data_IF_361706188381
#
_entry.id   IF_361706188381
#
_cell.length_a   1.000
_cell.length_b   1.000
_cell.length_c   1.000
_cell.angle_alpha   90.00
_cell.angle_beta   90.00
_cell.angle_gamma   90.00
#
_symmetry.space_group_name_H-M   'P 1'
#
loop_
_entity.id
_entity.type
_entity.pdbx_description
1 polymer ?
#
# COMPACT_ATOMS: atom_id res chain seq x y z
N UNK A 1 -0.45 -66.18 29.86
CA UNK A 1 0.31 -65.83 28.28
C UNK A 1 0.28 -64.53 27.95
N UNK A 2 1.13 -64.09 28.07
CA UNK A 2 2.11 -62.63 28.03
C UNK A 2 2.72 -61.98 26.89
N UNK A 3 2.67 -60.83 26.04
CA UNK A 3 2.89 -60.45 25.40
C UNK A 3 4.04 -59.53 25.61
N UNK A 4 5.01 -59.40 25.00
CA UNK A 4 6.16 -58.56 25.01
C UNK A 4 5.87 -57.24 24.41
N UNK A 5 6.18 -56.14 25.33
CA UNK A 5 7.86 -55.30 25.20
C UNK A 5 8.44 -54.66 23.52
N UNK A 6 8.51 -53.63 23.37
CA UNK A 6 9.63 -53.09 22.66
C UNK A 6 9.39 -51.64 22.83
N UNK A 7 10.39 -50.87 23.82
CA UNK A 7 11.66 -49.98 23.62
C UNK A 7 11.83 -48.79 22.77
N UNK A 8 11.79 -47.17 23.48
CA UNK A 8 12.80 -46.54 23.60
C UNK A 8 13.49 -46.04 22.69
N UNK A 9 13.68 -44.72 22.71
CA UNK A 9 15.15 -43.73 22.52
C UNK A 9 14.01 -42.71 21.43
N UNK A 10 14.27 -41.84 21.64
CA UNK A 10 15.45 -40.86 22.66
C UNK A 10 16.62 -39.91 21.73
N UNK A 11 15.94 -38.60 20.97
CA UNK A 11 17.03 -37.59 20.89
C UNK A 11 16.81 -36.40 21.11
N UNK A 12 17.54 -35.45 20.82
CA UNK A 12 18.00 -34.30 22.25
C UNK A 12 17.35 -33.51 22.20
N UNK A 13 17.65 -32.83 24.02
CA UNK A 13 17.32 -31.26 24.31
C UNK A 13 18.57 -30.40 23.63
N UNK A 14 18.52 -29.47 23.10
CA UNK A 14 19.48 -28.02 23.08
C UNK A 14 18.93 -27.32 24.10
N UNK A 15 19.37 -26.88 24.89
CA UNK A 15 19.42 -25.85 25.57
C UNK A 15 19.66 -24.06 25.22
N UNK A 16 17.91 -23.64 26.24
CA UNK A 16 18.38 -21.46 26.46
C UNK A 16 19.13 -21.06 25.91
N UNK A 17 18.51 -19.83 26.08
CA UNK A 17 19.11 -18.54 25.48
C UNK A 17 18.87 -18.18 24.15
N UNK A 18 18.26 -16.93 23.77
CA UNK A 18 18.44 -15.48 24.29
C UNK A 18 16.77 -14.92 24.36
N UNK A 19 16.30 -14.35 25.82
CA UNK A 19 14.96 -13.70 26.45
C UNK A 19 15.61 -12.25 26.29
N UNK A 20 15.59 -11.37 25.42
CA UNK A 20 16.11 -9.89 25.73
C UNK A 20 15.15 -9.32 25.14
N UNK A 21 13.85 -8.41 25.44
CA UNK A 21 13.58 -7.18 26.51
C UNK A 21 13.69 -6.14 25.06
N UNK A 22 12.56 -6.55 24.43
CA UNK A 22 12.23 -4.79 23.86
C UNK A 22 11.17 -4.28 25.38
N UNK A 23 11.83 -2.94 26.17
CA UNK A 23 11.39 -2.30 27.00
C UNK A 23 10.95 -1.05 26.42
N UNK A 24 9.59 -0.64 26.05
CA UNK A 24 9.10 1.07 26.12
C UNK A 24 9.91 1.62 26.87
N UNK A 25 10.03 2.77 26.22
CA UNK A 25 10.55 3.84 26.71
C UNK A 25 9.87 5.07 26.11
N UNK A 26 8.92 5.50 25.79
CA UNK A 26 8.07 6.93 25.45
C UNK A 26 7.81 7.62 27.40
N UNK A 27 9.50 8.50 27.60
CA UNK A 27 8.84 9.56 28.37
C UNK A 27 8.74 10.96 27.96
N UNK A 28 7.74 11.79 28.09
CA UNK A 28 7.33 12.87 27.73
C UNK A 28 8.23 13.80 28.77
N UNK A 29 8.53 14.93 28.07
CA UNK A 29 8.90 16.02 28.36
C UNK A 29 9.65 17.16 27.45
N UNK A 30 9.50 18.45 27.59
CA UNK A 30 8.47 19.67 27.51
C UNK A 30 8.68 20.56 26.69
N UNK A 31 7.90 21.67 27.41
CA UNK A 31 8.03 23.23 26.51
C UNK A 31 7.74 23.60 24.94
N UNK A 32 6.76 23.95 24.59
CA UNK A 32 7.08 25.49 23.71
C UNK A 32 5.70 26.14 24.34
N UNK A 33 5.79 26.66 24.46
CA UNK A 33 4.42 27.84 25.09
C UNK A 33 4.00 28.31 23.50
N UNK A 34 2.61 28.36 23.48
CA UNK A 34 2.07 29.19 22.05
C UNK A 34 1.70 30.79 22.79
N UNK A 35 2.08 31.69 22.15
CA UNK A 35 1.62 32.70 22.44
C UNK A 35 0.08 33.14 21.97
N UNK A 36 -0.40 34.06 22.50
CA UNK A 36 -2.06 34.15 22.87
C UNK A 36 -2.67 35.07 21.43
N UNK A 37 -4.20 34.43 21.11
CA UNK A 37 -4.34 35.19 19.85
C UNK A 37 -4.70 36.38 19.94
N UNK A 38 -4.71 37.14 18.72
CA UNK A 38 -5.01 38.68 18.93
C UNK A 38 -6.83 38.49 18.37
N UNK A 39 -7.57 40.00 19.28
CA UNK A 39 -8.74 40.10 18.54
C UNK A 39 -8.68 40.64 16.83
N UNK A 40 -10.16 40.07 16.56
CA UNK A 40 -10.53 40.74 14.94
C UNK A 40 -11.39 41.79 15.45
N UNK A 41 -10.67 43.15 14.49
CA UNK A 41 -11.70 43.82 14.40
C UNK A 41 -12.03 44.08 13.21
N UNK A 42 -13.40 44.12 12.81
CA UNK A 42 -14.20 44.35 11.60
C UNK A 42 -13.72 46.15 11.08
N UNK A 43 -13.75 46.19 9.99
CA UNK A 43 -13.66 47.54 9.23
C UNK A 43 -12.63 48.40 8.55
N UNK A 44 -12.10 47.31 7.17
CA UNK A 44 -11.76 48.99 6.13
C UNK A 44 -11.41 47.78 5.17
N UNK A 45 -13.06 48.32 4.47
CA UNK A 45 -12.86 47.79 3.18
C UNK A 45 -13.01 48.65 2.21
N UNK A 46 -12.03 49.41 1.62
CA UNK A 46 -11.87 50.24 0.26
C UNK A 46 -10.81 50.57 -0.07
N UNK A 47 -9.82 49.80 -0.88
CA UNK A 47 -8.88 50.81 -1.75
C UNK A 47 -8.31 49.88 -2.62
N UNK A 48 -8.79 49.93 -3.87
CA UNK A 48 -8.16 49.35 -4.90
C UNK A 48 -6.60 49.62 -5.03
N UNK A 49 -5.67 48.68 -4.88
CA UNK A 49 -4.04 48.92 -5.09
C UNK A 49 -3.77 48.20 -6.32
N UNK A 50 -3.48 49.47 -7.33
CA UNK A 50 -2.94 49.38 -8.81
C UNK A 50 -1.55 48.41 -8.98
N UNK A 51 -1.04 47.18 -9.51
CA UNK A 51 -0.31 47.14 -9.64
C UNK A 51 0.43 47.47 -10.93
N UNK A 52 2.02 47.98 -11.27
CA UNK A 52 2.31 48.21 -13.00
C UNK A 52 2.53 47.04 -13.44
N UNK A 53 1.52 47.01 -14.77
CA UNK A 53 1.79 46.10 -15.68
C UNK A 53 3.33 46.42 -16.47
N UNK A 54 4.07 45.24 -16.08
CA UNK A 54 5.18 45.11 -16.89
C UNK A 54 4.89 44.62 -17.82
N UNK A 55 5.10 44.81 -19.02
CA UNK A 55 5.34 44.64 -20.45
C UNK A 55 6.37 43.67 -20.72
N UNK A 56 6.18 42.52 -20.80
CA UNK A 56 7.07 41.02 -20.60
C UNK A 56 6.82 41.05 -22.30
N UNK A 57 7.80 41.08 -22.96
CA UNK A 57 8.16 41.16 -24.54
C UNK A 57 8.03 39.29 -24.94
N UNK A 58 7.37 39.28 -25.44
CA UNK A 58 7.09 37.35 -26.12
C UNK A 58 8.28 37.14 -26.23
N UNK A 59 8.52 36.20 -25.86
CA UNK A 59 10.07 35.34 -26.02
C UNK A 59 9.83 34.58 -27.31
N UNK A 60 10.62 35.06 -28.22
CA UNK A 60 10.81 33.71 -29.31
C UNK A 60 11.02 32.58 -28.95
N UNK A 61 10.14 31.52 -28.74
CA UNK A 61 10.09 30.37 -28.63
C UNK A 61 10.30 29.58 -30.04
N UNK A 62 12.18 29.71 -30.12
CA UNK A 62 12.06 29.08 -31.40
C UNK A 62 11.99 27.33 -31.49
N UNK A 63 11.56 27.08 -32.44
CA UNK A 63 10.77 25.18 -32.40
C UNK A 63 12.63 24.67 -32.21
N UNK A 64 13.00 24.15 -31.12
CA UNK A 64 13.68 23.15 -30.66
C UNK A 64 12.85 22.23 -32.13
N UNK A 65 14.08 21.53 -32.97
CA UNK A 65 13.64 20.49 -33.86
C UNK A 65 13.38 19.52 -32.46
N UNK A 66 12.41 18.71 -32.64
CA UNK A 66 11.80 17.69 -31.88
C UNK A 66 12.50 16.82 -32.05
N UNK A 67 13.33 15.95 -30.78
CA UNK A 67 14.38 15.06 -30.76
C UNK A 67 12.82 14.05 -30.50
N UNK A 68 11.86 13.67 -31.71
CA UNK A 68 10.93 12.61 -31.45
C UNK A 68 11.87 11.28 -31.83
N UNK A 69 12.61 10.86 -30.64
CA UNK A 69 12.65 9.77 -29.93
C UNK A 69 11.32 8.95 -30.68
N UNK A 70 11.46 7.67 -31.65
CA UNK A 70 9.75 7.92 -32.18
C UNK A 70 9.53 6.26 -30.83
N UNK A 71 8.96 6.92 -30.48
CA UNK A 71 8.05 5.65 -29.14
C UNK A 71 7.91 4.57 -29.81
N UNK A 72 7.91 4.09 -31.66
CA UNK A 72 8.39 3.22 -32.23
C UNK A 72 9.13 2.20 -31.45
N UNK A 73 10.62 2.87 -31.79
CA UNK A 73 11.30 1.64 -31.11
C UNK A 73 11.65 1.24 -29.96
N UNK A 74 10.81 1.60 -29.24
CA UNK A 74 11.02 1.51 -27.61
C UNK A 74 9.90 0.18 -27.17
N UNK A 75 9.03 0.53 -28.36
CA UNK A 75 7.34 -0.20 -28.83
C UNK A 75 7.76 -1.73 -29.38
N UNK A 76 8.67 -1.52 -30.07
CA UNK A 76 9.11 -2.66 -31.28
C UNK A 76 10.10 -2.93 -30.27
N UNK A 77 10.91 -2.86 -29.78
CA UNK A 77 11.64 -3.66 -28.60
C UNK A 77 11.28 -4.55 -27.45
N UNK A 78 9.92 -4.24 -27.07
CA UNK A 78 9.00 -4.72 -26.07
C UNK A 78 8.22 -5.55 -26.63
N UNK A 79 7.88 -5.25 -28.13
CA UNK A 79 6.76 -6.52 -29.11
C UNK A 79 7.93 -7.95 -28.87
N UNK A 80 8.93 -7.61 -29.43
CA UNK A 80 9.80 -8.52 -29.86
C UNK A 80 10.48 -9.20 -28.25
N UNK A 81 10.03 -9.21 -27.53
CA UNK A 81 10.53 -9.53 -26.16
C UNK A 81 9.39 -9.91 -25.28
N UNK A 82 7.95 -9.72 -25.93
CA UNK A 82 6.67 -9.67 -25.47
C UNK A 82 6.49 -11.22 -24.42
N UNK A 83 7.13 -12.12 -24.98
CA UNK A 83 6.84 -13.27 -24.18
C UNK A 83 8.13 -13.36 -22.91
N UNK A 84 9.09 -13.13 -22.99
CA UNK A 84 9.44 -12.52 -21.56
C UNK A 84 8.91 -12.25 -20.45
N UNK A 85 7.82 -11.21 -21.13
CA UNK A 85 7.34 -10.56 -19.87
C UNK A 85 6.01 -11.62 -19.32
N UNK A 86 5.41 -11.45 -20.65
CA UNK A 86 4.04 -12.68 -20.49
C UNK A 86 4.26 -14.11 -19.70
N UNK A 87 5.09 -14.84 -20.08
CA UNK A 87 5.88 -15.65 -19.09
C UNK A 87 6.34 -15.39 -17.51
N UNK A 88 7.09 -14.14 -17.32
CA UNK A 88 7.08 -14.05 -15.75
C UNK A 88 5.24 -13.44 -15.26
N UNK A 89 4.52 -12.77 -16.07
CA UNK A 89 3.24 -12.54 -15.34
C UNK A 89 2.46 -14.12 -15.23
N UNK A 90 2.90 -14.62 -15.62
CA UNK A 90 2.18 -16.31 -15.69
C UNK A 90 2.52 -17.08 -14.78
N UNK A 91 4.05 -16.71 -14.66
CA UNK A 91 4.50 -17.79 -13.74
C UNK A 91 4.11 -17.11 -11.96
N UNK A 92 3.80 -15.73 -11.78
CA UNK A 92 3.49 -14.94 -10.77
C UNK A 92 2.12 -14.97 -10.63
N UNK A 93 1.19 -15.15 -11.57
CA UNK A 93 -0.35 -15.25 -11.88
C UNK A 93 -0.47 -17.02 -11.22
N UNK A 94 0.26 -17.88 -11.11
CA UNK A 94 0.25 -19.39 -10.43
C UNK A 94 1.05 -19.51 -9.32
N UNK A 95 2.19 -18.66 -8.81
CA UNK A 95 2.54 -18.64 -7.25
C UNK A 95 1.50 -18.02 -6.35
N UNK A 96 1.02 -16.88 -6.93
CA UNK A 96 -0.34 -16.48 -5.90
C UNK A 96 0.11 -15.61 -4.72
N UNK A 97 0.99 -15.69 -4.19
CA UNK A 97 1.86 -15.15 -3.09
C UNK A 97 1.45 -14.33 -2.29
N UNK A 98 0.75 -14.51 -0.86
CA UNK A 98 0.18 -12.89 -0.23
C UNK A 98 1.01 -12.16 -0.09
N UNK A 99 0.36 -10.97 0.92
CA UNK A 99 1.37 -10.05 1.41
C UNK A 99 2.47 -10.37 2.23
N UNK A 100 3.60 -10.47 2.31
CA UNK A 100 4.66 -10.52 2.99
C UNK A 100 5.33 -11.44 2.50
N UNK A 101 4.80 -12.66 2.09
CA UNK A 101 5.22 -13.72 1.67
C UNK A 101 5.38 -14.23 0.28
N UNK A 102 5.69 -13.33 -0.77
CA UNK A 102 5.46 -13.15 -2.02
C UNK A 102 7.40 -13.35 -2.50
N UNK A 103 7.60 -14.63 -1.89
CA UNK A 103 8.98 -15.00 -2.44
C UNK A 103 9.40 -15.33 -3.50
N UNK A 104 8.66 -16.25 -4.14
CA UNK A 104 9.00 -16.51 -5.28
C UNK A 104 8.42 -15.52 -6.25
N UNK A 105 7.45 -14.67 -6.44
CA UNK A 105 7.69 -13.61 -7.50
C UNK A 105 8.63 -12.73 -6.99
N UNK A 106 9.00 -12.08 -5.87
CA UNK A 106 10.35 -11.25 -5.74
C UNK A 106 11.26 -11.69 -6.26
N UNK A 107 11.67 -13.36 -6.09
CA UNK A 107 13.08 -14.03 -6.45
C UNK A 107 12.81 -13.92 -8.49
N UNK A 108 12.09 -14.10 -8.25
CA UNK A 108 11.75 -14.53 -10.40
C UNK A 108 12.15 -12.67 -10.93
N UNK A 109 11.23 -12.03 -10.28
CA UNK A 109 11.89 -10.57 -10.92
C UNK A 109 13.23 -10.23 -10.75
N UNK A 110 13.87 -10.22 -9.46
CA UNK A 110 15.12 -9.88 -8.89
C UNK A 110 16.08 -10.75 -10.26
N UNK A 111 16.13 -12.18 -9.92
CA UNK A 111 16.91 -12.87 -11.46
C UNK A 111 17.16 -12.36 -12.74
N UNK A 112 15.70 -12.18 -12.40
CA UNK A 112 15.49 -11.72 -14.27
C UNK A 112 15.81 -10.23 -14.88
N UNK A 113 16.03 -9.16 -13.57
CA UNK A 113 16.19 -8.11 -13.99
C UNK A 113 18.19 -8.32 -13.38
N UNK A 114 18.44 -9.01 -13.07
CA UNK A 114 19.77 -9.26 -12.58
C UNK A 114 20.84 -10.36 -13.45
N UNK A 115 19.90 -11.11 -14.61
CA UNK A 115 20.24 -11.60 -15.89
C UNK A 115 20.57 -10.01 -16.65
N UNK A 116 19.75 -9.26 -16.87
CA UNK A 116 19.39 -8.36 -17.34
C UNK A 116 20.65 -7.27 -16.91
N UNK A 117 21.67 -7.79 -16.62
CA UNK A 117 22.69 -6.46 -15.97
C UNK A 117 22.54 -5.72 -14.85
N UNK A 118 21.00 -5.64 -14.35
CA UNK A 118 21.24 -4.77 -12.83
C UNK A 118 21.67 -5.45 -11.63
N UNK A 119 22.83 -4.11 -10.80
CA UNK A 119 22.92 -4.48 -9.35
C UNK A 119 21.59 -4.68 -8.72
N UNK A 120 21.74 -5.44 -7.91
CA UNK A 120 20.65 -6.02 -7.50
C UNK A 120 20.78 -5.82 -5.64
N UNK A 121 19.93 -5.13 -4.97
CA UNK A 121 20.13 -4.78 -3.86
C UNK A 121 18.60 -5.71 -2.96
N UNK A 122 19.05 -6.72 -1.97
CA UNK A 122 17.75 -7.73 -1.54
C UNK A 122 17.80 -7.04 -0.43
N UNK A 123 16.36 -7.36 0.48
CA UNK A 123 15.81 -7.14 1.56
C UNK A 123 16.02 -5.54 1.76
N UNK A 124 15.04 -4.66 1.46
CA UNK A 124 15.02 -3.34 1.66
C UNK A 124 14.41 -2.95 2.36
N UNK A 125 14.42 -2.25 3.35
CA UNK A 125 13.89 -1.98 5.00
C UNK A 125 13.39 -2.92 5.54
N UNK A 126 14.39 -4.24 5.94
CA UNK A 126 14.31 -5.13 6.41
C UNK A 126 12.87 -6.70 5.96
N UNK A 127 12.47 -5.96 5.04
CA UNK A 127 11.33 -6.91 3.92
C UNK A 127 12.47 -7.86 3.26
N UNK A 128 12.16 -9.17 3.53
CA UNK A 128 12.22 -10.39 2.64
C UNK A 128 12.03 -10.17 1.44
N UNK A 129 10.73 -10.09 1.06
CA UNK A 129 10.40 -10.14 -0.47
C UNK A 129 10.62 -8.25 -0.22
N UNK A 130 11.21 -7.32 -0.62
CA UNK A 130 11.96 -6.12 -0.90
C UNK A 130 13.23 -6.33 -1.82
N UNK A 131 13.44 -5.40 -2.85
CA UNK A 131 14.74 -5.55 -3.60
C UNK A 131 14.46 -4.23 -4.36
N UNK A 132 15.69 -3.95 -4.82
CA UNK A 132 15.82 -3.02 -5.88
C UNK A 132 17.06 -3.08 -6.52
N UNK A 133 16.85 -3.03 -8.10
CA UNK A 133 17.43 -3.43 -9.27
C UNK A 133 17.60 -2.04 -10.11
N UNK A 134 19.11 -1.68 -10.06
CA UNK A 134 19.77 -0.69 -10.62
C UNK A 134 21.20 -1.05 -11.60
N UNK A 135 20.49 0.05 -12.46
CA UNK A 135 21.47 0.03 -13.43
C UNK A 135 21.62 1.20 -14.06
N UNK A 136 23.00 1.69 -14.80
CA UNK A 136 23.57 2.76 -15.37
C UNK A 136 24.12 3.93 -14.50
N UNK A 137 24.39 5.33 -14.84
CA UNK A 137 24.90 5.79 -13.49
C UNK A 137 24.72 7.22 -13.80
N UNK A 138 24.82 8.22 -12.97
CA UNK A 138 24.42 9.58 -13.10
C UNK A 138 22.87 9.97 -12.93
N UNK A 139 22.64 11.47 -13.73
CA UNK A 139 21.18 12.06 -13.46
C UNK A 139 20.55 11.85 -15.17
N UNK A 140 19.39 11.63 -15.29
CA UNK A 140 18.24 11.67 -14.19
C UNK A 140 18.46 9.89 -13.56
N UNK A 141 18.34 10.05 -12.44
CA UNK A 141 17.84 8.89 -11.94
C UNK A 141 16.09 8.72 -12.06
N UNK A 142 16.00 7.20 -12.96
CA UNK A 142 14.31 7.26 -13.68
C UNK A 142 13.86 5.63 -12.69
N UNK A 143 13.11 6.16 -11.71
CA UNK A 143 12.69 4.40 -10.88
C UNK A 143 11.12 4.16 -11.40
N UNK A 144 11.14 2.84 -11.68
CA UNK A 144 10.07 2.20 -12.03
C UNK A 144 9.27 1.52 -10.63
N UNK A 145 7.82 1.57 -10.12
CA UNK A 145 7.38 0.98 -8.70
C UNK A 145 6.56 -0.56 -9.60
N UNK A 146 7.05 -1.94 -9.19
CA UNK A 146 6.86 -3.45 -9.52
C UNK A 146 5.86 -3.29 -7.83
N UNK A 147 5.48 -4.19 -7.88
CA UNK A 147 4.54 -5.30 -6.82
C UNK A 147 3.53 -6.22 -7.23
N UNK A 148 3.42 -7.52 -6.72
CA UNK A 148 3.50 -8.58 -6.73
C UNK A 148 2.65 -9.31 -5.91
N UNK A 149 2.00 -8.97 -4.93
CA UNK A 149 1.29 -9.65 -3.85
C UNK A 149 -0.23 -10.02 -4.28
N UNK A 150 -1.14 -11.00 -3.61
CA UNK A 150 -1.88 -11.43 -4.08
C UNK A 150 -2.76 -11.54 -3.09
N UNK A 151 -4.39 -11.40 -3.03
CA UNK A 151 -5.26 -11.38 -2.48
C UNK A 151 -5.90 -12.44 -1.75
N UNK A 152 -5.92 -12.79 -0.25
CA UNK A 152 -6.24 -13.74 0.10
C UNK A 152 -7.40 -14.07 -0.28
N UNK A 153 -8.88 -15.78 -0.10
CA UNK A 153 -9.56 -16.07 -0.60
C UNK A 153 -10.03 -15.86 -2.34
N UNK A 154 -9.26 -15.21 -2.49
CA UNK A 154 -9.70 -14.82 -4.14
C UNK A 154 -8.50 -15.98 -4.99
N UNK A 155 -8.55 -17.05 -5.26
CA UNK A 155 -8.11 -18.10 -5.71
C UNK A 155 -8.95 -18.19 -7.28
N UNK A 156 -8.50 -18.22 -8.40
CA UNK A 156 -9.01 -17.69 -9.71
C UNK A 156 -8.39 -18.88 -10.60
N UNK A 157 -9.47 -19.38 -11.43
CA UNK A 157 -8.84 -20.01 -12.87
C UNK A 157 -8.37 -18.61 -14.04
N UNK A 158 -7.44 -18.60 -14.66
CA UNK A 158 -7.43 -17.81 -15.64
C UNK A 158 -8.48 -17.73 -16.91
N UNK A 159 -9.78 -17.92 -16.48
CA UNK A 159 -10.73 -17.27 -17.49
C UNK A 159 -11.62 -16.26 -16.74
N UNK A 160 -12.81 -16.23 -17.89
CA UNK A 160 -13.85 -14.96 -17.55
C UNK A 160 -14.53 -15.57 -16.21
N UNK A 161 -15.54 -17.04 -16.57
CA UNK A 161 -16.21 -17.69 -15.50
C UNK A 161 -15.41 -17.39 -13.84
N UNK A 162 -16.50 -17.15 -12.83
CA UNK A 162 -15.93 -17.25 -11.52
C UNK A 162 -15.91 -18.85 -10.91
N UNK A 163 -14.67 -19.04 -11.27
CA UNK A 163 -14.07 -20.49 -10.85
C UNK A 163 -12.75 -20.81 -10.06
N UNK A 164 -12.81 -21.08 -8.36
CA UNK A 164 -11.32 -20.89 -7.93
C UNK A 164 -10.45 -22.13 -7.98
N UNK A 165 -9.74 -21.84 -8.13
CA UNK A 165 -8.61 -23.13 -8.87
C UNK A 165 -7.98 -23.88 -7.58
N UNK A 166 -7.75 -23.28 -6.17
CA UNK A 166 -7.99 -23.58 -5.23
C UNK A 166 -8.75 -23.36 -4.21
N UNK A 167 -9.63 -23.95 -3.88
CA UNK A 167 -10.44 -23.53 -2.50
C UNK A 167 -10.03 -22.43 -1.20
N UNK A 168 -10.83 -21.58 -1.11
CA UNK A 168 -10.10 -20.66 -0.06
C UNK A 168 -8.48 -20.18 -0.48
N UNK A 169 -8.03 -20.14 -1.38
CA UNK A 169 -6.52 -19.78 -2.10
C UNK A 169 -6.53 -18.65 -2.06
N UNK A 170 -5.40 -18.22 -2.41
CA UNK A 170 -5.00 -16.50 -3.03
C UNK A 170 -5.16 -16.51 -4.34
N UNK A 171 -5.71 -15.10 -4.84
CA UNK A 171 -5.33 -14.98 -5.97
C UNK A 171 -5.04 -13.26 -6.71
N UNK A 172 -4.94 -13.19 -7.84
CA UNK A 172 -4.46 -12.26 -8.33
C UNK A 172 -5.40 -11.10 -8.88
N UNK A 173 -6.33 -10.74 -7.84
CA UNK A 173 -7.86 -10.21 -8.42
C UNK A 173 -7.47 -8.52 -8.71
N UNK A 174 -6.32 -8.02 -8.25
CA UNK A 174 -5.98 -6.69 -8.21
C UNK A 174 -4.89 -6.86 -9.31
N UNK A 175 -4.41 -8.05 -10.00
CA UNK A 175 -3.06 -7.57 -11.02
C UNK A 175 -2.54 -7.25 -11.14
N UNK A 176 -1.40 -7.71 -9.52
CA UNK A 176 -0.47 -7.20 -9.48
C UNK A 176 0.67 -7.92 -10.03
N UNK A 177 0.44 -9.55 -10.75
CA UNK A 177 1.12 -10.21 -12.08
C UNK A 177 1.36 -9.55 -12.81
N UNK A 178 0.46 -8.26 -13.46
CA UNK A 178 0.71 -7.59 -14.36
C UNK A 178 1.13 -6.25 -13.86
N UNK A 179 1.39 -5.58 -13.09
CA UNK A 179 1.71 -4.57 -12.31
C UNK A 179 3.42 -4.50 -12.11
N UNK A 180 3.75 -5.69 -11.36
CA UNK A 180 5.01 -5.73 -11.30
C UNK A 180 6.15 -6.09 -12.74
N UNK A 181 5.52 -6.84 -13.63
CA UNK A 181 5.66 -7.80 -14.50
C UNK A 181 6.32 -6.40 -15.89
N UNK A 182 4.75 -5.92 -16.02
CA UNK A 182 4.69 -4.12 -16.78
C UNK A 182 6.03 -3.42 -16.32
N UNK A 183 5.99 -2.73 -15.20
CA UNK A 183 6.97 -2.13 -14.83
C UNK A 183 8.51 -2.25 -14.70
N UNK A 184 8.60 -3.88 -14.69
CA UNK A 184 9.53 -4.72 -14.66
C UNK A 184 9.81 -4.42 -16.31
N UNK A 185 9.71 -4.58 -17.52
CA UNK A 185 9.90 -4.42 -18.92
C UNK A 185 9.69 -3.03 -18.89
N UNK A 186 9.02 -2.00 -18.84
CA UNK A 186 9.36 -0.41 -18.66
C UNK A 186 10.57 0.01 -18.51
N UNK A 187 11.37 -0.54 -16.99
CA UNK A 187 12.53 -0.29 -16.53
C UNK A 187 13.67 -1.40 -17.63
N UNK A 188 13.31 -2.31 -18.13
CA UNK A 188 14.15 -2.87 -19.12
C UNK A 188 14.23 -2.29 -21.17
N UNK A 189 13.59 -2.36 -20.47
CA UNK A 189 13.17 -1.45 -22.00
C UNK A 189 14.02 0.26 -21.83
N UNK A 190 13.83 0.98 -20.94
CA UNK A 190 14.62 2.41 -21.02
C UNK A 190 16.33 1.96 -20.61
N UNK A 191 16.73 1.04 -20.07
CA UNK A 191 17.47 0.42 -19.88
C UNK A 191 18.42 0.13 -21.39
N UNK A 192 17.76 -0.78 -22.38
CA UNK A 192 18.10 -0.86 -23.66
C UNK A 192 18.33 0.02 -24.49
N UNK A 193 17.37 1.37 -24.63
CA UNK A 193 17.40 2.47 -24.90
C UNK A 193 18.54 3.44 -24.55
N UNK A 194 19.03 3.91 -23.65
CA UNK A 194 19.67 4.43 -22.91
C UNK A 194 21.57 3.90 -23.41
N UNK A 195 21.49 2.76 -23.69
CA UNK A 195 22.57 1.37 -23.83
C UNK A 195 22.70 1.56 -25.37
N UNK A 196 21.43 1.62 -26.16
CA UNK A 196 21.63 2.12 -27.69
C UNK A 196 21.92 2.90 -27.94
N UNK A 197 21.22 4.61 -27.52
CA UNK A 197 21.72 5.54 -27.78
C UNK A 197 22.96 6.28 -27.16
N UNK A 198 23.43 5.47 -26.11
CA UNK A 198 24.55 6.46 -25.49
C UNK A 198 24.21 7.75 -24.40
N UNK A 199 23.01 7.49 -24.30
CA UNK A 199 22.72 8.62 -23.68
C UNK A 199 22.78 8.41 -21.96
N UNK A 200 23.44 9.51 -21.25
CA UNK A 200 23.58 9.59 -19.88
C UNK A 200 22.06 9.28 -18.61
N UNK A 201 22.23 8.42 -17.40
CA UNK A 201 21.21 8.15 -16.72
C UNK A 201 21.23 6.81 -16.18
N UNK A 202 20.52 6.81 -15.10
CA UNK A 202 19.90 5.56 -13.79
C UNK A 202 18.77 5.09 -13.95
N UNK A 203 18.80 3.54 -14.41
CA UNK A 203 17.16 3.00 -14.42
C UNK A 203 16.79 2.43 -12.73
N UNK A 204 16.57 2.64 -12.06
CA UNK A 204 16.01 1.71 -11.04
C UNK A 204 14.45 1.14 -11.31
N UNK A 205 14.33 -0.18 -10.92
CA UNK A 205 12.99 -1.03 -10.42
C UNK A 205 13.07 -1.03 -9.05
N UNK A 206 12.32 -0.84 -8.78
CA UNK A 206 11.48 -1.41 -7.31
C UNK A 206 10.91 -2.41 -6.78
N UNK A 207 11.41 -3.63 -6.58
CA UNK A 207 10.12 -4.89 -6.51
C UNK A 207 9.81 -4.89 -4.91
N UNK A 208 8.18 -3.73 -4.72
CA UNK A 208 7.43 -3.41 -3.73
C UNK A 208 6.58 -4.94 -3.03
N UNK A 209 6.30 -5.18 -2.06
CA UNK A 209 6.12 -6.20 -1.59
C UNK A 209 4.62 -5.55 -0.86
N UNK A 210 3.71 -6.51 -0.50
CA UNK A 210 2.69 -6.11 0.01
C UNK A 210 1.84 -4.72 0.24
N UNK A 211 1.31 -4.13 -1.09
CA UNK A 211 0.73 -3.29 -1.08
C UNK A 211 -0.58 -3.43 -0.79
N UNK A 212 -1.54 -4.85 -0.79
CA UNK A 212 -2.97 -4.52 -0.28
C UNK A 212 -2.92 -4.71 1.37
N UNK A 213 -1.84 -5.50 2.04
CA UNK A 213 -1.65 -5.80 3.16
C UNK A 213 -0.28 -6.03 4.34
N UNK A 214 -0.09 -4.47 4.35
CA UNK A 214 1.54 -4.40 4.73
C UNK A 214 2.10 -2.91 4.91
N UNK A 215 1.71 -2.28 3.65
CA UNK A 215 2.53 -1.24 3.03
C UNK A 215 3.85 -0.94 2.89
N UNK A 216 3.93 -2.14 2.20
CA UNK A 216 5.26 -2.16 2.27
C UNK A 216 6.55 -1.12 1.85
N UNK A 217 6.19 -0.34 1.03
CA UNK A 217 6.65 0.68 0.14
C UNK A 217 7.07 1.75 1.26
N UNK A 218 6.12 1.62 2.47
CA UNK A 218 6.43 2.58 3.80
C UNK A 218 7.90 2.52 4.25
N UNK A 219 7.93 1.04 4.94
CA UNK A 219 8.95 0.82 4.75
C UNK A 219 10.19 0.60 4.34
N UNK A 220 10.23 0.62 3.13
CA UNK A 220 11.60 0.72 1.79
C UNK A 220 11.48 2.16 2.03
N UNK A 221 10.76 3.21 2.09
CA UNK A 221 10.36 4.47 1.92
C UNK A 221 11.31 5.23 3.30
N UNK A 222 11.01 4.70 4.66
CA UNK A 222 11.79 4.62 5.66
C UNK A 222 13.07 4.16 5.90
N UNK A 223 13.43 3.15 5.53
CA UNK A 223 14.98 2.90 4.59
C UNK A 223 15.43 3.64 3.64
N UNK A 224 15.23 4.62 2.90
CA UNK A 224 15.67 5.50 2.29
C UNK A 224 16.05 4.98 1.02
N UNK A 225 14.74 3.42 0.73
CA UNK A 225 15.21 2.97 -0.73
C UNK A 225 14.75 4.21 -2.10
N UNK A 226 14.17 4.82 -1.91
CA UNK A 226 13.71 5.98 -3.02
C UNK A 226 14.70 7.43 -2.87
N UNK A 227 16.08 7.32 -2.03
CA UNK A 227 16.90 8.56 -1.63
C UNK A 227 17.04 8.62 -3.28
N UNK A 228 17.43 10.08 -3.53
CA UNK A 228 18.32 10.34 -4.93
C UNK A 228 17.38 10.36 -6.29
N UNK A 229 16.30 9.87 -5.80
CA UNK A 229 15.24 9.27 -6.83
C UNK A 229 14.39 10.74 -7.66
N UNK A 230 15.07 11.10 -8.84
CA UNK A 230 14.65 12.03 -9.64
C UNK A 230 12.95 12.11 -10.06
N UNK A 231 12.80 11.22 -10.86
CA UNK A 231 11.60 10.75 -10.93
C UNK A 231 10.86 9.39 -10.87
N UNK A 232 9.43 8.53 -10.22
CA UNK A 232 9.14 6.94 -10.06
C UNK A 232 7.64 7.37 -11.29
N UNK A 233 8.10 5.86 -11.27
CA UNK A 233 6.81 5.75 -12.56
C UNK A 233 5.83 4.53 -11.88
N UNK A 234 4.81 4.38 -11.75
CA UNK A 234 4.09 3.34 -11.47
C UNK A 234 2.91 3.31 -12.60
N UNK A 235 2.17 2.25 -12.76
CA UNK A 235 0.81 1.99 -13.32
C UNK A 235 0.21 0.90 -12.49
N UNK A 236 -1.23 0.79 -12.75
CA UNK A 236 -2.24 -0.32 -12.39
C UNK A 236 -2.79 -0.90 -13.40
N UNK A 237 -3.35 -2.32 -12.85
CA UNK A 237 -3.97 -2.61 -14.22
C UNK A 237 -5.39 -2.05 -13.78
N UNK A 238 -5.97 -1.93 -15.35
CA UNK A 238 -8.04 -1.49 -14.61
C UNK A 238 -8.30 -1.21 -15.93
N UNK A 239 -9.89 -1.38 -16.24
CA UNK A 239 -10.58 -2.03 -17.10
C UNK A 239 -10.46 -0.55 -18.17
N UNK A 240 -9.90 0.65 -18.40
CA UNK A 240 -9.85 1.77 -18.86
C UNK A 240 -8.02 2.17 -18.32
N UNK A 241 -7.24 3.04 -19.71
CA UNK A 241 -6.20 3.12 -19.50
C UNK A 241 -6.44 4.75 -19.48
N UNK A 242 -6.23 5.50 -18.44
CA UNK A 242 -5.87 6.80 -18.08
C UNK A 242 -4.50 7.07 -17.53
N UNK A 243 -3.69 7.90 -17.38
CA UNK A 243 -3.13 9.38 -16.56
C UNK A 243 -3.54 9.41 -15.35
N UNK A 244 -3.31 9.09 -14.04
CA UNK A 244 -3.80 9.66 -12.91
C UNK A 244 -3.13 11.08 -12.33
N UNK A 245 -4.43 11.82 -12.68
CA UNK A 245 -4.56 13.22 -12.26
C UNK A 245 -4.76 13.77 -10.62
N UNK A 246 -5.82 12.41 -10.37
CA UNK A 246 -6.09 13.10 -8.83
C UNK A 246 -5.38 12.61 -7.45
N UNK A 247 -5.37 12.83 -6.55
CA UNK A 247 -5.19 12.11 -5.22
C UNK A 247 -6.06 11.02 -4.80
N UNK A 248 -5.59 9.96 -4.17
CA UNK A 248 -6.34 9.25 -3.04
C UNK A 248 -6.41 9.67 -2.21
N UNK A 249 -7.19 8.71 -1.24
CA UNK A 249 -7.41 9.32 0.36
C UNK A 249 -6.31 8.67 1.61
N UNK A 250 -5.45 9.57 2.19
CA UNK A 250 -4.77 9.06 3.44
C UNK A 250 -5.61 8.26 4.58
N UNK A 251 -4.96 7.19 4.74
CA UNK A 251 -5.61 6.36 5.96
C UNK A 251 -4.63 5.73 6.61
N UNK A 252 -5.64 5.99 7.84
CA UNK A 252 -4.83 5.28 9.39
C UNK A 252 -5.65 4.04 9.47
N UNK A 253 -5.47 2.96 9.69
CA UNK A 253 -5.35 1.41 9.86
C UNK A 253 -5.00 1.23 11.49
N UNK A 254 -6.49 0.84 11.98
CA UNK A 254 -5.77 0.19 13.59
C UNK A 254 -7.00 -0.77 14.04
N UNK A 255 -6.42 -1.72 14.67
CA UNK A 255 -7.06 -3.02 15.67
C UNK A 255 -7.35 -2.25 16.93
N UNK A 256 -8.36 -2.67 17.86
CA UNK A 256 -8.61 -2.45 18.96
C UNK A 256 -9.40 -3.44 19.60
N UNK A 257 -8.47 -4.00 20.69
CA UNK A 257 -8.76 -5.70 21.16
C UNK A 257 -9.17 -4.98 22.73
N UNK A 258 -10.16 -5.20 23.18
CA UNK A 258 -10.04 -4.81 24.21
C UNK A 258 -10.84 -6.33 25.37
N UNK A 259 -10.43 -5.97 26.22
CA UNK A 259 -10.06 -7.49 27.56
C UNK A 259 -10.80 -7.33 28.98
N UNK A 260 -12.00 -7.88 29.24
CA UNK A 260 -12.63 -7.64 30.47
C UNK A 260 -12.66 -8.73 31.21
N UNK A 261 -13.51 -9.19 31.52
CA UNK A 261 -13.73 -10.84 33.11
C UNK A 261 -15.47 -11.24 32.32
N UNK A 262 -14.75 -12.44 32.41
CA UNK A 262 -16.43 -13.62 32.02
C UNK A 262 -16.85 -13.55 33.31
N UNK A 263 -17.99 -14.28 33.00
CA UNK A 263 -19.04 -14.50 34.42
C UNK A 263 -20.64 -15.03 33.19
N UNK A 264 -21.13 -15.74 34.45
CA UNK A 264 -22.31 -16.48 33.68
C UNK A 264 -23.77 -14.97 33.42
N UNK A 265 -23.83 -14.84 32.21
CA UNK A 265 -24.57 -13.60 32.11
C UNK A 265 -25.86 -13.72 32.79
N UNK A 266 -26.22 -14.96 33.34
CA UNK A 266 -27.73 -14.58 34.01
C UNK A 266 -27.41 -15.26 35.40
N UNK A 267 -26.52 -16.23 35.60
CA UNK A 267 -26.04 -16.41 36.95
C UNK A 267 -25.33 -15.58 38.05
N UNK A 268 -24.64 -14.77 37.39
CA UNK A 268 -23.48 -13.39 38.11
C UNK A 268 -22.78 -12.49 37.02
N UNK A 269 -24.23 -11.74 36.41
CA UNK A 269 -23.86 -11.07 35.75
C UNK A 269 -23.02 -9.50 36.20
N UNK A 270 -22.79 -9.30 37.40
CA UNK A 270 -22.83 -8.24 38.12
C UNK A 270 -20.79 -8.56 38.16
N UNK A 271 -20.92 -9.71 38.54
CA UNK A 271 -19.13 -10.46 38.51
C UNK A 271 -18.40 -9.66 36.67
N UNK A 272 -18.99 -9.77 35.98
CA UNK A 272 -18.41 -9.75 34.73
C UNK A 272 -18.10 -8.15 34.19
N UNK A 273 -17.35 -8.36 33.03
CA UNK A 273 -17.20 -6.91 32.40
C UNK A 273 -16.82 -7.17 31.31
N UNK A 274 -18.03 -6.52 30.17
CA UNK A 274 -18.28 -7.37 28.98
C UNK A 274 -17.27 -6.49 27.81
N UNK A 275 -16.10 -7.03 27.18
CA UNK A 275 -15.21 -6.31 26.41
C UNK A 275 -16.28 -6.03 25.21
N UNK A 276 -17.29 -7.10 24.65
CA UNK A 276 -17.92 -6.58 23.64
C UNK A 276 -18.73 -5.20 23.70
N UNK A 277 -19.43 -5.13 24.52
CA UNK A 277 -19.97 -4.00 25.46
C UNK A 277 -18.79 -2.60 25.30
N UNK A 278 -17.31 -2.59 25.62
CA UNK A 278 -16.81 -1.84 25.04
C UNK A 278 -16.60 -1.48 23.31
N UNK A 279 -16.68 -2.56 22.50
CA UNK A 279 -16.98 -2.38 21.30
C UNK A 279 -17.99 -1.57 20.68
N UNK A 280 -19.03 -1.58 21.52
CA UNK A 280 -20.09 -1.33 20.94
C UNK A 280 -20.24 0.37 21.51
N UNK A 281 -19.94 0.61 22.73
CA UNK A 281 -19.70 2.03 22.22
C UNK A 281 -18.51 2.60 22.16
N UNK A 282 -17.47 2.12 21.80
CA UNK A 282 -16.64 2.68 20.98
C UNK A 282 -17.22 2.80 19.78
N UNK A 283 -17.79 1.87 18.70
CA UNK A 283 -18.68 2.16 17.88
C UNK A 283 -19.67 3.23 17.67
N UNK A 284 -20.14 3.35 18.42
CA UNK A 284 -21.33 4.51 19.17
C UNK A 284 -20.52 5.60 18.87
N UNK A 285 -19.93 5.73 19.95
CA UNK A 285 -19.20 7.17 20.11
C UNK A 285 -18.57 7.61 18.74
N UNK A 286 -17.72 6.34 17.62
CA UNK A 286 -17.39 6.94 16.79
C UNK A 286 -17.99 7.38 15.91
N UNK A 287 -19.53 6.41 15.63
CA UNK A 287 -20.56 7.52 14.71
C UNK A 287 -21.24 8.57 15.20
N UNK A 288 -20.68 8.96 16.63
CA UNK A 288 -21.49 10.76 16.68
C UNK A 288 -20.22 11.28 16.27
N UNK A 289 -18.90 10.87 16.37
CA UNK A 289 -17.29 11.41 16.19
C UNK A 289 -18.16 12.26 14.54
N UNK A 290 -18.57 11.07 13.72
CA UNK A 290 -18.44 11.40 12.14
C UNK A 290 -19.49 12.87 11.34
N UNK A 291 -20.37 13.26 12.72
CA UNK A 291 -20.66 14.67 12.34
C UNK A 291 -20.15 16.14 12.57
N UNK A 292 -18.87 15.57 13.46
CA UNK A 292 -18.16 16.32 14.08
C UNK A 292 -16.71 16.16 13.32
N UNK A 293 -15.98 16.02 12.63
CA UNK A 293 -15.29 15.79 11.75
C UNK A 293 -15.39 16.42 10.35
N UNK A 294 -14.61 16.95 9.22
CA UNK A 294 -14.43 17.08 8.06
C UNK A 294 -15.41 16.52 7.16
N UNK A 295 -16.30 16.77 6.14
CA UNK A 295 -17.17 16.61 5.46
C UNK A 295 -16.43 15.13 4.95
N UNK A 296 -15.26 15.44 4.19
CA UNK A 296 -14.68 14.55 3.31
C UNK A 296 -14.01 13.20 4.00
N UNK A 297 -14.11 13.02 5.34
CA UNK A 297 -13.27 11.87 6.07
C UNK A 297 -14.28 10.71 6.00
N UNK A 298 -13.67 9.36 6.33
CA UNK A 298 -14.51 8.44 6.21
C UNK A 298 -14.03 7.60 7.35
N UNK A 299 -14.82 7.01 8.20
CA UNK A 299 -14.51 6.18 9.23
C UNK A 299 -15.28 4.99 9.10
N UNK A 300 -14.62 3.23 8.71
CA UNK A 300 -15.16 2.12 8.69
C UNK A 300 -14.64 1.63 9.35
N UNK A 301 -15.75 0.66 9.86
CA UNK A 301 -15.54 -0.57 10.86
C UNK A 301 -16.27 -1.95 10.99
N UNK A 302 -15.31 -2.84 11.44
CA UNK A 302 -16.20 -4.24 11.20
C UNK A 302 -15.47 -5.11 12.81
N UNK A 303 -16.43 -5.53 13.33
CA UNK A 303 -16.15 -6.44 14.52
C UNK A 303 -15.39 -7.82 14.04
N UNK A 304 -14.21 -7.86 14.44
CA UNK A 304 -13.59 -9.07 13.93
C UNK A 304 -13.93 -10.46 15.22
N UNK A 305 -14.07 -10.14 16.29
CA UNK A 305 -14.23 -10.93 17.31
C UNK A 305 -15.46 -10.20 18.39
N UNK A 306 -16.52 -10.79 18.31
CA UNK A 306 -17.74 -10.41 18.82
C UNK A 306 -17.79 -11.28 20.45
N UNK A 307 -16.87 -11.73 20.66
CA UNK A 307 -16.95 -12.75 21.89
C UNK A 307 -17.51 -14.06 21.63
N UNK A 308 -17.98 -14.68 22.41
CA UNK A 308 -18.70 -16.68 22.42
C UNK A 308 -19.68 -16.44 22.29
N UNK A 309 -20.37 -17.17 23.44
CA UNK A 309 -21.68 -17.47 23.37
C UNK A 309 -22.58 -16.21 23.96
N UNK A 310 -23.73 -16.19 24.04
CA UNK A 310 -24.49 -15.43 24.31
C UNK A 310 -24.98 -15.38 26.08
N UNK A 311 -24.58 -16.61 26.57
CA UNK A 311 -24.65 -16.84 27.62
C UNK A 311 -23.37 -16.72 29.20
N UNK A 312 -22.48 -15.84 28.12
CA UNK A 312 -20.99 -15.87 28.53
C UNK A 312 -21.11 -14.54 28.32
N UNK A 313 -20.43 -13.68 29.69
CA UNK A 313 -20.05 -12.32 29.24
C UNK A 313 -18.26 -12.50 28.40
N UNK A 314 -18.33 -11.66 27.39
CA UNK A 314 -17.04 -11.72 27.12
C UNK A 314 -16.23 -10.98 27.78
N UNK A 315 -15.28 -11.94 27.88
CA UNK A 315 -13.46 -11.58 28.27
C UNK A 315 -12.83 -10.92 27.51
N UNK A 316 -13.12 -11.34 25.63
CA UNK A 316 -12.33 -10.74 24.80
C UNK A 316 -13.03 -10.10 23.66
N UNK A 317 -13.39 -8.78 23.32
CA UNK A 317 -13.64 -8.46 21.74
C UNK A 317 -12.57 -7.87 21.32
N UNK A 318 -13.03 -8.21 19.69
CA UNK A 318 -12.00 -6.87 18.47
C UNK A 318 -13.04 -6.15 17.63
N UNK A 319 -12.47 -5.15 17.53
CA UNK A 319 -13.09 -4.14 16.23
C UNK A 319 -11.83 -3.76 15.32
N UNK A 320 -11.82 -3.76 13.58
CA UNK A 320 -11.10 -3.27 12.93
C UNK A 320 -11.60 -1.81 12.86
N UNK A 321 -10.49 -0.99 11.90
CA UNK A 321 -10.81 0.21 11.82
C UNK A 321 -10.07 0.38 10.51
N UNK A 322 -10.61 1.56 9.70
CA UNK A 322 -9.84 2.28 8.54
C UNK A 322 -10.76 3.63 9.08
N UNK A 323 -9.34 4.67 9.10
CA UNK A 323 -9.82 6.18 9.23
C UNK A 323 -9.39 6.82 8.08
N UNK A 324 -10.08 7.92 7.35
CA UNK A 324 -9.54 8.38 6.25
C UNK A 324 -9.53 9.78 5.69
N UNK A 325 -9.18 10.78 5.27
CA UNK A 325 -9.54 12.03 4.95
C UNK A 325 -8.21 12.42 3.50
N UNK A 326 -8.78 13.76 2.80
CA UNK A 326 -7.91 13.82 1.99
C UNK A 326 -6.22 14.01 1.84
N UNK A 327 -6.14 14.11 3.41
CA UNK A 327 -4.41 14.62 3.39
C UNK A 327 -4.14 14.23 5.32
N UNK A 328 -2.74 13.38 4.82
CA UNK A 328 -2.52 13.01 6.08
C UNK A 328 -2.50 13.87 7.46
N UNK A 329 -2.36 15.29 7.34
CA UNK A 329 -2.26 16.06 8.47
C UNK A 329 -3.78 16.58 9.11
N UNK A 330 -5.43 15.68 8.74
CA UNK A 330 -6.68 15.96 8.15
C UNK A 330 -6.89 14.03 9.22
N UNK A 331 -6.41 13.31 8.87
CA UNK A 331 -6.24 12.06 9.29
C UNK A 331 -5.98 11.98 11.04
N UNK A 332 -4.99 12.39 11.01
CA UNK A 332 -3.87 12.63 12.27
C UNK A 332 -4.95 13.23 13.41
N UNK A 333 -5.53 14.21 13.95
CA UNK A 333 -6.57 14.83 14.44
C UNK A 333 -7.77 13.49 14.65
N UNK A 334 -8.34 12.90 13.68
CA UNK A 334 -8.94 12.36 13.65
C UNK A 334 -8.55 10.86 14.35
N UNK A 335 -7.73 10.44 13.97
CA UNK A 335 -7.23 9.58 14.44
C UNK A 335 -7.28 9.37 16.23
N UNK A 336 -6.25 10.84 16.51
CA UNK A 336 -6.64 11.06 18.08
C UNK A 336 -7.50 10.86 18.71
N UNK A 337 -8.96 11.33 18.21
CA UNK A 337 -9.80 11.12 18.73
C UNK A 337 -10.74 10.18 18.94
N UNK A 338 -10.43 9.00 17.67
CA UNK A 338 -10.76 7.64 17.61
C UNK A 338 -10.26 6.95 18.80
N UNK A 339 -8.70 7.14 18.92
CA UNK A 339 -8.01 6.27 19.97
C UNK A 339 -8.71 7.19 21.41
N UNK A 340 -9.07 8.46 21.74
CA UNK A 340 -9.86 8.99 23.12
C UNK A 340 -10.77 8.12 23.26
N UNK A 341 -11.80 8.11 22.01
CA UNK A 341 -12.90 6.96 22.23
C UNK A 341 -13.11 5.76 22.50
N UNK A 342 -11.86 5.09 22.33
CA UNK A 342 -11.67 3.50 22.80
C UNK A 342 -11.03 3.73 23.81
N UNK A 343 -10.20 4.81 24.38
CA UNK A 343 -9.85 4.19 26.11
C UNK A 343 -11.30 4.77 26.78
N UNK A 344 -12.18 5.54 26.34
CA UNK A 344 -13.63 6.06 27.38
C UNK A 344 -14.55 4.75 26.86
N UNK A 345 -14.52 4.07 26.27
CA UNK A 345 -15.43 3.37 25.82
C UNK A 345 -14.79 1.49 26.85
N UNK A 346 -13.46 1.59 26.67
CA UNK A 346 -13.22 0.77 27.97
C UNK A 346 -13.17 1.43 29.38
N UNK A 347 -12.85 2.77 29.89
CA UNK A 347 -13.18 3.16 31.27
C UNK A 347 -14.70 3.01 31.41
N UNK A 348 -15.73 2.96 30.71
CA UNK A 348 -17.23 3.11 31.00
C UNK A 348 -17.74 1.80 31.18
N UNK A 349 -16.53 0.80 30.62
CA UNK A 349 -17.21 -1.11 30.87
C UNK A 349 -16.28 -1.38 31.87
N UNK A 350 -15.09 -0.71 32.60
CA UNK A 350 -13.98 -1.05 33.67
C UNK A 350 -13.02 -2.03 32.97
N UNK A 351 -13.17 -2.20 31.70
CA UNK A 351 -12.45 -2.84 30.35
C UNK A 351 -10.66 -2.42 30.49
N UNK A 352 -10.12 -2.89 29.32
CA UNK A 352 -8.50 -2.48 28.95
C UNK A 352 -8.60 -2.79 27.35
N UNK A 353 -8.29 -2.00 26.77
CA UNK A 353 -8.22 -1.88 25.38
C UNK A 353 -6.64 -1.88 25.10
N UNK A 354 -6.13 -2.46 24.28
CA UNK A 354 -5.12 -2.29 23.34
C UNK A 354 -5.09 -2.15 21.85
N UNK A 355 -4.00 -1.51 21.89
CA UNK A 355 -4.58 -0.75 20.12
C UNK A 355 -3.27 -1.69 19.19
N UNK A 356 -3.34 -2.46 18.16
CA UNK A 356 -2.91 -3.36 17.11
C UNK A 356 -2.69 -2.88 16.11
N UNK A 357 -1.34 -2.71 15.35
CA UNK A 357 -1.51 -2.37 14.22
C UNK A 357 -1.32 -1.16 13.34
N UNK A 358 -1.49 -0.10 14.47
CA UNK A 358 -1.45 1.09 14.09
C UNK A 358 -0.61 1.54 12.70
N UNK A 359 -0.66 1.68 11.71
CA UNK A 359 -0.11 2.21 10.81
C UNK A 359 -0.70 3.17 10.26
N UNK A 360 -0.28 3.95 9.18
CA UNK A 360 -0.85 4.95 7.80
C UNK A 360 -0.22 4.64 6.55
N UNK A 361 -1.01 5.54 5.28
CA UNK A 361 -0.36 5.89 4.27
C UNK A 361 -1.00 6.98 3.74
N UNK A 362 -0.04 7.96 3.48
CA UNK A 362 -0.22 9.46 2.89
C UNK A 362 -1.12 9.35 1.69
N UNK A 363 -2.01 10.15 1.36
CA UNK A 363 -2.69 10.51 -0.07
C UNK A 363 -1.50 10.37 -0.81
N UNK A 364 -2.00 9.96 -2.28
CA UNK A 364 -0.89 9.86 -3.27
C UNK A 364 -1.06 11.78 -4.04
N UNK A 365 -0.38 12.06 -4.12
CA UNK A 365 0.30 13.08 -4.45
C UNK A 365 0.79 13.09 -5.91
N UNK A 366 -0.48 13.65 -6.97
CA UNK A 366 -0.48 13.60 -8.37
C UNK A 366 0.82 14.63 -8.65
N UNK A 367 2.01 13.84 -9.53
CA UNK A 367 3.38 14.53 -10.49
C UNK A 367 2.06 15.20 -11.72
N UNK A 368 1.24 16.42 -11.73
CA UNK A 368 0.77 16.75 -13.01
C UNK A 368 1.76 16.81 -14.29
N UNK A 369 2.83 17.19 -13.73
CA UNK A 369 3.46 17.45 -15.08
C UNK A 369 3.98 15.80 -15.62
N UNK A 370 4.11 14.51 -15.03
CA UNK A 370 4.02 13.76 -15.76
C UNK A 370 2.79 12.94 -16.41
N UNK A 371 2.15 13.60 -15.51
CA UNK A 371 0.70 12.40 -15.88
C UNK A 371 0.41 13.68 -17.23
N UNK A 372 0.58 14.73 -17.51
CA UNK A 372 0.02 15.31 -18.42
C UNK A 372 1.49 14.95 -19.60
N UNK A 373 2.42 13.86 -19.37
CA UNK A 373 3.17 13.98 -20.08
C UNK A 373 3.17 11.87 -20.99
N UNK A 374 2.44 11.48 -19.61
CA UNK A 374 2.38 9.91 -19.83
C UNK A 374 0.70 10.32 -20.94
N UNK A 375 -0.36 11.30 -20.13
CA UNK A 375 -1.64 11.43 -21.05
C UNK A 375 -0.85 11.99 -22.43
N UNK A 376 -0.18 12.53 -23.30
CA UNK A 376 0.67 12.98 -24.17
C UNK A 376 1.10 11.83 -25.00
N UNK A 377 1.70 11.34 -24.17
CA UNK A 377 2.22 9.76 -24.86
C UNK A 377 1.02 8.96 -24.98
N UNK A 378 -0.05 8.52 -24.25
CA UNK A 378 -0.93 7.90 -24.66
C UNK A 378 -2.19 8.46 -25.96
N UNK A 379 -2.02 9.34 -25.78
CA UNK A 379 -2.90 10.15 -27.26
C UNK A 379 -1.92 9.74 -28.41
N UNK A 380 -0.55 9.26 -28.44
CA UNK A 380 0.37 9.50 -29.61
C UNK A 380 0.17 7.61 -30.24
N UNK A 381 0.30 7.28 -28.59
CA UNK A 381 -0.11 5.55 -29.55
C UNK A 381 -1.49 5.03 -29.84
N UNK A 382 -2.54 6.00 -29.29
CA UNK A 382 -3.54 5.93 -29.96
C UNK A 382 -4.47 4.76 -29.15
N UNK A 383 -5.91 4.24 -29.71
CA UNK A 383 -6.54 3.42 -28.83
C UNK A 383 -5.87 1.99 -29.21
N UNK A 384 -5.94 0.88 -28.39
CA UNK A 384 -5.03 -0.62 -28.58
C UNK A 384 -6.61 -1.52 -29.35
N UNK A 385 -5.76 -1.42 -30.47
CA UNK A 385 -6.84 -2.77 -31.21
C UNK A 385 -6.83 -3.68 -30.36
N UNK A 386 -7.95 -4.53 -30.70
CA UNK A 386 -8.54 -5.80 -30.26
C UNK A 386 -8.55 -6.40 -30.83
N UNK A 387 -8.35 -7.92 -31.53
CA UNK A 387 -8.50 -9.13 -32.43
C UNK A 387 -10.38 -9.38 -31.67
N UNK A 388 -11.10 -10.01 -32.76
CA UNK A 388 -12.48 -10.50 -32.95
C UNK A 388 -12.73 -11.37 -31.79
N UNK A 389 -11.54 -12.38 -31.43
CA UNK A 389 -11.98 -13.24 -30.47
C UNK A 389 -11.47 -12.28 -28.81
N UNK A 390 -10.45 -11.55 -29.14
CA UNK A 390 -10.78 -10.78 -27.59
C UNK A 390 -12.03 -10.01 -27.14
N UNK A 391 -12.47 -9.37 -28.60
CA UNK A 391 -13.94 -8.99 -28.19
C UNK A 391 -14.94 -9.68 -28.02
N UNK A 392 -14.91 -10.18 -28.71
CA UNK A 392 -15.93 -12.10 -27.96
C UNK A 392 -15.66 -12.47 -26.62
N UNK A 393 -14.31 -12.42 -26.41
CA UNK A 393 -13.80 -12.93 -24.72
C UNK A 393 -14.72 -11.64 -23.99
N UNK A 394 -14.18 -10.67 -24.40
CA UNK A 394 -14.74 -9.27 -23.25
C UNK A 394 -16.07 -9.26 -23.14
N UNK A 395 -17.12 -9.80 -24.16
CA UNK A 395 -18.67 -9.87 -24.08
C UNK A 395 -19.09 -10.83 -22.94
N UNK A 396 -17.90 -11.96 -22.63
CA UNK A 396 -18.33 -13.04 -21.56
C UNK A 396 -18.68 -12.70 -20.09
N UNK A 397 -17.44 -11.66 -19.79
CA UNK A 397 -17.34 -11.06 -18.72
C UNK A 397 -18.39 -10.05 -18.51
#
# INVERSE_FOLDING_TARGET
MPRARSSTAGHPRFTKQCRARMHSAIVLSDHFAAPPPRPATSDECSSAVQWPRRRVAPARIERREKCMVKHQEVGDWLDERQQRFVNISDQIWGFAEVALAETKSCQLQAEDLEADGFRITRNVGGLPTAFVAEWGEGSPVIGFLGEYDALPDLSQKNQAAQEQLVAGGAGHGCGHNLLGTASLAAASALKAWLQETGRPGTVRYYGCPAEETGAGKVFMARAGAFDGLDAAITWHPGSSISAMRGSSLAIDHATFRFFGKTSHAAGAPELGRSALDAVELMNIGVNFLREHIIEAARIHYVITNGGGQPNVVPAEAEVWYYIRAPRRDLVDPITKRVLAIANAAAAMTETRVEVHDLYGIHNFLPNQTLATLAMGVLDELGPMEFTAEEEAFAREV
#
